data_IF_817194405136
#
_entry.id   IF_817194405136
#
_cell.length_a   1.000
_cell.length_b   1.000
_cell.length_c   1.000
_cell.angle_alpha   90.00
_cell.angle_beta   90.00
_cell.angle_gamma   90.00
#
_symmetry.space_group_name_H-M   'P 1'
#
loop_
_entity.id
_entity.type
_entity.pdbx_description
1 polymer ?
#
# COMPACT_ATOMS: atom_id res chain seq x y z
N UNK A 1 12.62 25.18 17.06
CA UNK A 1 12.49 24.81 15.99
C UNK A 1 13.50 23.60 16.30
N UNK A 2 13.26 21.88 15.91
CA UNK A 2 11.96 21.50 14.94
C UNK A 2 12.74 21.03 13.88
N UNK A 3 12.58 19.45 13.01
CA UNK A 3 13.25 18.73 11.55
C UNK A 3 14.52 18.48 11.45
N UNK A 4 14.90 16.93 12.04
CA UNK A 4 15.34 16.22 10.95
C UNK A 4 15.93 15.89 9.91
N UNK A 5 16.87 15.44 9.80
CA UNK A 5 16.86 13.50 9.77
C UNK A 5 16.39 12.76 8.68
N UNK A 6 17.44 12.84 8.09
CA UNK A 6 17.88 11.03 6.75
C UNK A 6 19.07 11.15 6.18
N UNK A 7 19.45 10.42 5.86
CA UNK A 7 19.47 8.92 6.09
C UNK A 7 20.72 7.98 6.05
N UNK A 8 21.50 6.67 6.16
CA UNK A 8 21.04 5.78 5.90
C UNK A 8 21.78 4.38 7.02
N UNK A 9 21.36 3.41 7.26
CA UNK A 9 21.59 2.18 5.99
C UNK A 9 21.23 0.37 7.01
N UNK A 10 20.87 -0.51 6.58
CA UNK A 10 19.75 -1.37 6.54
C UNK A 10 21.07 -2.66 6.72
N UNK A 11 19.97 -3.45 7.40
CA UNK A 11 20.78 -5.06 7.70
C UNK A 11 22.02 -6.12 7.75
N UNK A 12 22.07 -6.82 9.30
CA UNK A 12 22.42 -7.98 9.57
C UNK A 12 21.64 -8.09 10.67
N UNK A 13 20.91 -9.34 11.09
CA UNK A 13 21.10 -9.89 12.26
C UNK A 13 21.91 -10.93 12.10
N UNK A 14 22.56 -10.80 13.89
CA UNK A 14 22.86 -11.88 14.60
C UNK A 14 23.10 -11.78 16.33
N UNK A 15 22.38 -12.91 16.67
CA UNK A 15 22.69 -12.67 18.19
C UNK A 15 23.95 -13.34 18.53
N UNK A 16 24.47 -13.67 19.89
CA UNK A 16 25.46 -14.85 20.70
C UNK A 16 27.06 -13.70 19.86
N UNK A 17 27.56 -13.16 20.09
CA UNK A 17 29.08 -13.37 20.98
C UNK A 17 29.90 -12.71 21.69
N UNK A 18 30.17 -12.63 22.66
CA UNK A 18 31.24 -12.01 23.26
C UNK A 18 30.78 -10.56 23.67
N UNK A 19 30.39 -10.08 24.57
CA UNK A 19 31.73 -9.84 26.11
C UNK A 19 32.92 -8.57 25.88
N UNK A 20 33.28 -8.69 27.14
CA UNK A 20 34.42 -8.07 27.12
C UNK A 20 35.31 -7.70 26.19
N UNK A 21 36.05 -6.23 26.42
CA UNK A 21 37.15 -5.80 26.34
C UNK A 21 36.82 -4.07 26.89
N UNK A 22 37.44 -3.83 27.72
CA UNK A 22 37.58 -2.20 28.65
C UNK A 22 37.53 -1.14 27.85
N UNK A 23 36.24 -0.25 29.04
CA UNK A 23 36.47 -0.39 30.29
C UNK A 23 37.46 0.86 30.48
N UNK A 24 37.68 2.06 30.47
CA UNK A 24 38.56 2.60 31.44
C UNK A 24 39.67 3.16 30.64
N UNK A 25 39.67 4.62 29.99
CA UNK A 25 40.80 5.87 30.90
C UNK A 25 40.28 7.01 30.65
N UNK A 26 40.74 7.79 31.48
CA UNK A 26 40.49 9.68 31.63
C UNK A 26 39.96 10.60 30.60
N UNK A 27 39.11 11.45 31.21
CA UNK A 27 39.10 12.16 32.60
C UNK A 27 39.70 13.81 32.56
N UNK A 28 38.55 14.30 32.93
CA UNK A 28 38.77 16.29 33.06
C UNK A 28 39.75 16.89 33.19
N UNK A 29 40.02 18.21 32.07
CA UNK A 29 40.83 19.22 32.16
C UNK A 29 39.43 20.42 31.65
N UNK A 30 38.81 21.25 32.21
CA UNK A 30 38.81 22.40 33.17
C UNK A 30 38.89 23.77 31.99
N UNK A 31 37.60 23.86 31.65
CA UNK A 31 37.58 25.97 32.23
C UNK A 31 38.09 26.68 30.96
N UNK A 32 36.97 27.60 30.30
CA UNK A 32 37.55 29.30 30.22
C UNK A 32 38.11 29.18 28.94
N UNK A 33 37.41 29.72 27.82
CA UNK A 33 37.15 30.74 27.21
C UNK A 33 38.05 31.70 26.59
N UNK A 34 37.34 32.44 25.17
CA UNK A 34 37.61 33.72 24.89
C UNK A 34 35.96 33.37 24.11
N UNK A 35 36.22 35.05 23.72
CA UNK A 35 34.82 35.94 22.95
C UNK A 35 35.29 35.58 20.76
N UNK A 36 34.35 35.52 20.07
CA UNK A 36 33.99 36.49 19.21
C UNK A 36 35.03 36.30 18.13
N UNK A 37 35.35 35.95 16.85
CA UNK A 37 35.99 36.19 15.52
C UNK A 37 35.19 36.05 14.29
N UNK A 38 34.84 36.83 13.33
CA UNK A 38 34.54 37.20 12.63
C UNK A 38 35.20 36.58 11.29
N UNK A 39 35.12 35.31 10.22
CA UNK A 39 35.58 35.40 9.14
C UNK A 39 36.31 33.62 8.90
N UNK A 40 36.56 33.81 7.67
CA UNK A 40 37.09 32.35 6.74
C UNK A 40 37.38 30.84 7.34
N UNK A 41 35.68 30.36 7.52
CA UNK A 41 35.87 28.54 7.53
C UNK A 41 36.10 28.37 5.79
N UNK A 42 35.73 28.68 5.03
CA UNK A 42 34.77 28.47 3.43
C UNK A 42 36.46 28.11 2.47
N UNK A 43 37.59 28.19 2.84
CA UNK A 43 38.97 28.00 2.02
C UNK A 43 39.45 26.85 2.99
N UNK A 44 39.25 26.20 3.90
CA UNK A 44 39.91 25.12 4.25
C UNK A 44 39.53 23.79 3.49
N UNK A 45 37.94 23.52 3.79
CA UNK A 45 37.15 22.65 3.10
C UNK A 45 37.40 22.31 1.89
N UNK A 46 37.28 22.95 0.63
CA UNK A 46 37.43 22.99 -0.65
C UNK A 46 39.01 22.25 -0.78
N UNK A 47 39.81 22.59 -0.36
CA UNK A 47 41.24 21.68 -0.65
C UNK A 47 41.10 20.28 -0.09
N UNK A 48 40.17 20.31 0.98
CA UNK A 48 40.48 18.91 1.77
C UNK A 48 39.12 17.94 0.91
N UNK A 49 38.25 18.25 0.25
CA UNK A 49 37.30 18.19 -0.74
C UNK A 49 38.15 17.69 -2.03
N UNK A 50 38.95 18.54 -2.38
CA UNK A 50 39.62 18.54 -3.68
C UNK A 50 40.09 17.28 -3.71
N UNK A 51 41.33 17.68 -2.71
CA UNK A 51 42.79 16.23 -2.51
C UNK A 51 41.81 15.04 -2.55
N UNK A 52 40.64 14.61 -1.86
CA UNK A 52 39.61 13.43 -1.39
C UNK A 52 38.98 12.85 -2.64
N UNK A 53 38.61 14.02 -3.60
CA UNK A 53 37.95 13.69 -4.95
C UNK A 53 39.24 13.21 -6.10
N UNK A 54 40.71 14.00 -5.86
CA UNK A 54 41.50 13.88 -6.79
C UNK A 54 42.12 12.21 -6.80
N UNK A 55 42.27 12.06 -5.05
CA UNK A 55 42.33 10.23 -4.55
C UNK A 55 41.60 9.37 -4.98
N UNK A 56 40.40 9.52 -5.30
CA UNK A 56 39.68 8.41 -5.73
C UNK A 56 38.89 8.64 -7.22
N UNK A 57 39.72 9.58 -8.31
CA UNK A 57 39.68 9.34 -9.61
C UNK A 57 38.22 9.62 -10.25
N UNK A 58 37.38 10.44 -9.32
CA UNK A 58 35.78 11.15 -9.98
C UNK A 58 36.08 12.26 -10.45
N UNK A 59 35.51 12.35 -12.05
CA UNK A 59 35.05 13.91 -12.59
C UNK A 59 34.17 14.14 -12.15
N UNK A 60 33.68 15.65 -11.82
CA UNK A 60 32.61 16.21 -11.92
C UNK A 60 31.65 15.56 -12.61
N UNK A 61 31.28 15.15 -13.87
CA UNK A 61 30.27 14.82 -14.37
C UNK A 61 29.94 13.18 -13.67
N UNK A 62 30.34 12.59 -13.18
CA UNK A 62 30.14 11.22 -12.17
C UNK A 62 28.80 11.94 -11.08
N UNK A 63 28.55 12.92 -10.72
CA UNK A 63 27.17 13.24 -9.32
C UNK A 63 26.17 13.94 -10.21
N UNK A 64 25.55 13.82 -11.26
CA UNK A 64 24.14 14.17 -11.61
C UNK A 64 23.62 12.84 -12.37
N UNK A 65 23.28 12.04 -11.67
CA UNK A 65 21.76 11.02 -11.60
C UNK A 65 20.88 10.79 -11.09
N UNK A 66 20.42 11.33 -9.92
CA UNK A 66 19.80 12.08 -9.02
C UNK A 66 18.46 12.39 -9.22
N UNK A 67 17.85 11.96 -10.61
CA UNK A 67 16.50 12.02 -11.04
C UNK A 67 15.24 11.94 -10.28
N UNK A 68 15.36 11.45 -9.14
CA UNK A 68 14.02 10.86 -8.47
C UNK A 68 13.35 12.11 -7.36
N UNK A 69 14.43 13.33 -7.47
CA UNK A 69 14.04 13.96 -5.99
C UNK A 69 12.61 14.92 -6.78
N UNK A 70 12.61 15.22 -8.72
CA UNK A 70 11.44 15.82 -9.04
C UNK A 70 10.50 15.61 -8.96
N UNK A 71 9.65 14.57 -8.97
CA UNK A 71 8.85 13.77 -8.79
C UNK A 71 7.79 13.48 -7.62
N UNK A 72 8.32 14.10 -6.79
CA UNK A 72 7.70 14.54 -5.13
C UNK A 72 6.93 15.44 -5.01
N UNK A 73 8.46 17.16 -5.04
CA UNK A 73 8.27 18.10 -5.24
C UNK A 73 7.55 18.72 -6.15
N UNK A 74 6.86 18.27 -7.10
CA UNK A 74 5.96 18.50 -8.59
C UNK A 74 4.77 18.04 -8.03
N UNK A 75 4.27 17.12 -7.29
CA UNK A 75 2.58 16.64 -6.96
C UNK A 75 2.26 17.66 -6.09
N UNK A 76 2.77 17.93 -4.92
CA UNK A 76 2.16 19.25 -3.98
C UNK A 76 1.97 20.65 -4.64
N UNK A 77 2.73 21.30 -5.69
CA UNK A 77 2.16 22.31 -6.59
C UNK A 77 0.96 22.03 -6.78
N UNK A 78 0.29 20.74 -7.37
CA UNK A 78 -0.93 20.70 -8.06
C UNK A 78 -2.08 20.57 -7.41
N UNK A 79 -2.38 20.52 -5.81
CA UNK A 79 -3.46 20.52 -4.75
C UNK A 79 -3.28 21.67 -4.07
N UNK A 80 -2.42 22.83 -4.26
CA UNK A 80 -2.83 24.31 -3.93
C UNK A 80 -4.56 24.52 -5.05
N UNK A 81 -4.01 24.25 -6.27
CA UNK A 81 -4.70 24.97 -7.27
C UNK A 81 -6.52 24.23 -6.56
N UNK A 82 -6.09 23.38 -5.92
CA UNK A 82 -7.63 22.85 -5.80
C UNK A 82 -7.86 23.03 -4.16
N UNK A 83 -9.00 23.84 -4.09
CA UNK A 83 -9.95 24.50 -3.01
C UNK A 83 -10.80 23.62 -2.86
N UNK A 84 -11.01 23.01 -1.66
CA UNK A 84 -11.73 22.33 -1.41
C UNK A 84 -12.82 22.92 -0.35
N UNK A 85 -13.94 23.00 -1.33
CA UNK A 85 -15.21 23.01 -0.30
C UNK A 85 -15.38 22.89 0.86
N UNK A 86 -15.96 23.46 2.00
CA UNK A 86 -16.63 22.91 3.09
C UNK A 86 -17.66 22.58 2.52
N UNK A 87 -18.30 21.32 3.94
CA UNK A 87 -19.71 20.62 3.80
C UNK A 87 -20.34 21.03 4.57
N UNK A 88 -21.76 21.18 4.00
CA UNK A 88 -22.20 21.78 4.75
C UNK A 88 -22.83 20.61 5.62
N UNK A 89 -22.88 20.25 7.14
CA UNK A 89 -23.10 18.75 7.87
C UNK A 89 -24.09 19.65 8.89
N UNK A 90 -24.83 18.73 9.55
CA UNK A 90 -25.71 18.68 10.44
C UNK A 90 -24.90 17.97 11.94
N UNK A 91 -24.35 19.60 12.35
CA UNK A 91 -23.17 19.03 13.55
C UNK A 91 -24.10 19.16 15.12
N UNK A 92 -25.21 19.66 15.03
CA UNK A 92 -26.46 19.74 16.15
C UNK A 92 -26.41 18.87 17.24
N UNK A 93 -26.01 17.28 17.00
CA UNK A 93 -25.44 16.29 18.16
C UNK A 93 -24.13 16.20 18.41
N UNK A 94 -23.20 17.03 17.76
CA UNK A 94 -21.83 17.04 17.77
C UNK A 94 -21.38 17.09 19.03
N UNK A 95 -20.73 16.54 20.07
CA UNK A 95 -19.75 17.00 20.97
C UNK A 95 -18.46 17.39 21.21
N UNK A 96 -17.85 18.13 21.98
CA UNK A 96 -16.08 17.93 22.18
C UNK A 96 -15.55 16.87 22.67
N UNK A 97 -14.54 16.21 21.90
CA UNK A 97 -13.62 15.19 22.26
C UNK A 97 -13.20 15.87 24.05
N UNK A 98 -13.48 14.23 24.43
CA UNK A 98 -13.00 14.36 25.89
C UNK A 98 -11.41 14.03 26.02
N UNK A 99 -11.00 15.52 27.13
CA UNK A 99 -9.45 15.47 27.34
C UNK A 99 -9.35 14.41 28.36
N UNK A 100 -10.00 13.61 29.06
CA UNK A 100 -9.60 13.18 30.40
C UNK A 100 -8.87 11.99 30.00
N UNK A 101 -8.04 11.55 31.45
CA UNK A 101 -6.45 10.82 31.62
C UNK A 101 -7.51 9.44 31.26
N UNK A 102 -6.49 8.62 30.25
CA UNK A 102 -6.60 6.82 29.94
C UNK A 102 -7.53 6.69 31.62
N UNK A 103 -8.66 5.86 31.18
CA UNK A 103 -9.36 5.11 32.01
C UNK A 103 -8.65 3.57 32.34
N UNK A 104 -8.56 3.13 33.44
CA UNK A 104 -8.13 1.84 33.78
C UNK A 104 -8.72 0.66 32.99
N UNK A 105 -7.62 0.23 32.29
CA UNK A 105 -7.77 -0.93 31.34
C UNK A 105 -7.84 -2.23 31.67
N UNK A 106 -7.23 -2.86 33.46
CA UNK A 106 -7.01 -4.28 33.78
C UNK A 106 -5.59 -4.51 33.02
N UNK A 107 -4.92 -5.75 33.07
CA UNK A 107 -3.70 -6.39 32.74
C UNK A 107 -4.21 -7.69 31.99
N UNK A 108 -4.10 -7.28 30.68
CA UNK A 108 -4.60 -8.44 29.64
C UNK A 108 -3.79 -9.87 29.49
N UNK A 109 -2.68 -9.46 30.35
CA UNK A 109 -1.83 -11.02 30.54
C UNK A 109 -1.94 -11.49 31.70
N UNK A 110 -2.74 -11.20 32.62
CA UNK A 110 -3.23 -11.80 34.08
C UNK A 110 -4.25 -13.22 33.78
N UNK A 111 -3.47 -13.96 34.48
CA UNK A 111 -4.57 -15.55 34.62
C UNK A 111 -5.78 -15.19 35.28
N UNK A 112 -7.11 -15.54 34.95
CA UNK A 112 -8.60 -15.11 35.21
C UNK A 112 -8.86 -16.80 35.47
N UNK A 113 -8.57 -16.46 36.82
CA UNK A 113 -9.71 -17.85 37.62
C UNK A 113 -10.63 -17.64 37.86
N UNK A 114 -11.54 -18.60 37.64
CA UNK A 114 -13.22 -19.18 37.89
C UNK A 114 -14.05 -17.78 39.14
N UNK A 115 -13.35 -17.97 40.30
CA UNK A 115 -13.78 -17.27 41.39
C UNK A 115 -13.83 -15.53 40.77
N UNK A 116 -12.76 -15.05 40.19
CA UNK A 116 -12.11 -14.00 39.36
C UNK A 116 -13.40 -13.58 38.67
N UNK A 117 -13.56 -14.58 37.58
CA UNK A 117 -14.75 -14.74 36.86
C UNK A 117 -15.98 -14.13 37.10
N UNK A 118 -16.50 -14.95 38.30
CA UNK A 118 -17.80 -15.31 39.14
C UNK A 118 -17.79 -13.78 40.01
N UNK A 119 -16.98 -13.59 40.93
CA UNK A 119 -16.98 -12.00 40.95
C UNK A 119 -16.68 -10.91 40.16
N UNK A 120 -16.36 -10.94 38.76
CA UNK A 120 -16.27 -10.08 37.84
C UNK A 120 -18.26 -10.30 37.49
N UNK A 121 -18.54 -11.21 36.81
CA UNK A 121 -20.37 -11.05 36.72
C UNK A 121 -21.21 -10.30 37.77
N UNK A 122 -20.87 -10.70 39.20
CA UNK A 122 -21.37 -10.26 40.47
C UNK A 122 -21.10 -8.83 40.44
N UNK A 123 -19.77 -8.28 40.14
CA UNK A 123 -19.99 -6.87 39.40
C UNK A 123 -20.59 -6.07 38.57
N UNK A 124 -20.25 -6.98 37.28
CA UNK A 124 -21.13 -6.47 36.00
C UNK A 124 -22.66 -6.63 36.07
N UNK A 125 -23.05 -7.33 37.21
CA UNK A 125 -24.79 -7.58 37.51
C UNK A 125 -25.33 -6.24 38.21
N UNK A 126 -24.50 -5.97 39.55
CA UNK A 126 -24.80 -4.70 40.19
C UNK A 126 -24.29 -3.15 39.27
N UNK A 127 -24.06 -3.08 38.02
CA UNK A 127 -23.83 -2.27 37.61
C UNK A 127 -24.62 -2.13 36.56
N UNK A 128 -25.38 -3.06 35.68
CA UNK A 128 -26.36 -2.94 34.97
C UNK A 128 -27.46 -3.05 35.69
N UNK A 129 -28.01 -2.85 36.77
CA UNK A 129 -29.12 -2.88 37.82
C UNK A 129 -28.42 -1.07 38.02
N UNK A 130 -27.51 -0.13 37.99
CA UNK A 130 -27.19 0.79 38.69
C UNK A 130 -27.35 1.30 36.80
N UNK A 131 -27.10 1.07 35.79
CA UNK A 131 -27.25 1.81 34.70
C UNK A 131 -28.56 1.85 34.13
N UNK A 132 -29.79 0.75 34.93
CA UNK A 132 -31.35 0.80 34.92
C UNK A 132 -32.15 1.89 35.73
N UNK A 133 -31.42 2.27 36.82
CA UNK A 133 -31.45 3.08 37.95
C UNK A 133 -31.48 4.26 37.63
N UNK A 134 -30.26 4.69 36.56
CA UNK A 134 -29.92 6.21 36.12
C UNK A 134 -30.58 6.83 35.02
N UNK A 135 -32.11 6.26 34.97
CA UNK A 135 -33.13 6.76 33.82
C UNK A 135 -33.42 7.87 34.65
N UNK A 136 -33.36 8.42 35.86
CA UNK A 136 -33.82 9.29 36.93
C UNK A 136 -32.76 10.72 37.08
N UNK A 137 -33.65 11.75 37.36
CA UNK A 137 -32.91 13.07 38.15
C UNK A 137 -31.31 12.76 38.68
N UNK A 138 -30.89 11.79 38.99
CA UNK A 138 -29.84 11.21 39.79
C UNK A 138 -28.74 10.30 38.50
N UNK A 139 -28.89 10.38 37.40
CA UNK A 139 -28.36 9.73 36.13
C UNK A 139 -26.99 9.96 36.52
N UNK A 140 -26.43 10.98 36.51
CA UNK A 140 -25.35 10.91 36.40
C UNK A 140 -24.26 10.51 37.44
N UNK A 141 -24.81 10.14 38.76
CA UNK A 141 -24.04 9.46 39.76
C UNK A 141 -24.15 7.84 39.47
N UNK A 142 -25.39 7.64 39.38
CA UNK A 142 -25.64 6.41 39.12
C UNK A 142 -24.63 5.85 37.81
N UNK A 143 -24.68 6.62 37.08
CA UNK A 143 -23.58 6.28 35.69
C UNK A 143 -21.99 5.86 35.80
N UNK A 144 -21.75 6.73 37.16
CA UNK A 144 -20.47 7.01 37.59
C UNK A 144 -20.46 5.59 38.57
N UNK A 145 -21.43 5.50 39.17
CA UNK A 145 -21.55 3.94 40.05
C UNK A 145 -21.03 2.61 39.00
N UNK A 146 -21.71 2.92 38.15
CA UNK A 146 -21.87 1.54 36.97
C UNK A 146 -20.62 1.77 36.68
N UNK A 147 -19.43 2.98 36.24
CA UNK A 147 -18.63 2.77 35.75
C UNK A 147 -17.42 1.91 36.95
N UNK A 148 -17.41 2.52 38.20
CA UNK A 148 -16.99 1.88 38.97
C UNK A 148 -16.63 0.25 38.74
N UNK A 149 -17.94 0.11 39.26
CA UNK A 149 -18.42 -1.49 38.94
C UNK A 149 -18.08 -2.41 37.76
N UNK A 150 -18.16 -1.57 36.56
CA UNK A 150 -17.76 -1.99 35.65
C UNK A 150 -16.52 -2.09 35.35
N UNK A 151 -15.51 -1.48 36.01
CA UNK A 151 -13.96 -1.08 36.41
C UNK A 151 -13.16 -2.21 37.09
N UNK A 152 -14.19 -2.33 38.42
CA UNK A 152 -13.80 -3.81 38.98
C UNK A 152 -13.72 -5.03 38.90
N UNK A 153 -14.95 -4.99 37.79
CA UNK A 153 -15.51 -6.39 36.52
C UNK A 153 -14.57 -6.90 35.93
N UNK A 154 -13.43 -5.21 35.00
CA UNK A 154 -12.72 -5.33 34.03
C UNK A 154 -11.27 -5.83 34.51
N UNK A 155 -10.50 -4.99 35.78
CA UNK A 155 -9.66 -5.62 36.59
C UNK A 155 -9.52 -6.88 36.93
N UNK A 156 -10.62 -7.69 37.35
CA UNK A 156 -10.81 -9.08 37.94
C UNK A 156 -11.39 -10.21 36.68
N UNK A 157 -12.10 -9.83 35.53
CA UNK A 157 -11.53 -10.40 34.36
C UNK A 157 -11.63 -9.52 32.93
N UNK A 158 -10.08 -9.34 32.59
CA UNK A 158 -9.46 -8.57 31.50
C UNK A 158 -9.75 -9.33 30.40
N UNK A 159 -10.18 -10.51 29.92
CA UNK A 159 -10.27 -11.23 28.95
C UNK A 159 -11.84 -11.12 28.61
N UNK A 160 -12.83 -10.55 28.73
CA UNK A 160 -14.45 -10.35 28.53
C UNK A 160 -14.70 -8.93 27.64
N UNK A 161 -14.92 -9.52 26.72
CA UNK A 161 -15.43 -8.36 25.41
C UNK A 161 -16.55 -7.66 26.22
N UNK A 162 -17.34 -8.00 26.58
CA UNK A 162 -18.79 -7.83 26.96
C UNK A 162 -19.06 -6.86 28.17
N UNK A 163 -17.59 -6.77 28.74
CA UNK A 163 -17.40 -5.92 29.96
C UNK A 163 -17.00 -4.48 29.42
N UNK A 164 -15.96 -4.01 28.73
CA UNK A 164 -15.70 -3.20 28.04
C UNK A 164 -16.65 -2.62 26.96
N UNK A 165 -17.37 -3.29 26.16
CA UNK A 165 -18.63 -3.03 25.39
C UNK A 165 -19.58 -2.04 26.71
N UNK A 166 -20.08 -2.81 27.64
CA UNK A 166 -20.75 -1.95 28.34
C UNK A 166 -20.48 -0.59 29.21
N UNK A 167 -18.98 -0.82 29.30
CA UNK A 167 -18.70 0.26 30.12
C UNK A 167 -18.65 2.03 28.78
N UNK A 168 -17.90 1.24 27.39
CA UNK A 168 -18.07 2.08 26.63
C UNK A 168 -19.37 2.84 26.60
N UNK A 169 -20.69 1.77 26.68
CA UNK A 169 -22.08 1.94 26.50
C UNK A 169 -22.59 3.30 27.25
N UNK A 170 -21.94 2.93 28.81
CA UNK A 170 -22.29 3.80 29.98
C UNK A 170 -20.80 5.41 29.59
N UNK A 171 -19.96 5.26 28.71
CA UNK A 171 -19.59 6.39 28.45
C UNK A 171 -19.97 7.19 27.51
N UNK A 172 -20.34 6.37 26.62
CA UNK A 172 -21.44 7.36 25.57
C UNK A 172 -23.05 7.99 26.42
N UNK A 173 -23.56 7.43 27.18
CA UNK A 173 -24.60 8.22 27.95
C UNK A 173 -24.06 9.30 28.83
N UNK A 174 -22.54 9.29 29.17
CA UNK A 174 -21.91 10.27 29.92
C UNK A 174 -21.23 11.44 28.99
N UNK A 175 -21.96 11.16 27.68
CA UNK A 175 -20.98 12.38 26.77
C UNK A 175 -19.31 12.20 26.26
N UNK A 176 -18.58 11.15 27.55
CA UNK A 176 -17.19 11.22 26.90
C UNK A 176 -16.90 9.53 25.66
N UNK A 177 -16.94 10.39 24.41
CA UNK A 177 -16.70 9.56 23.48
C UNK A 177 -15.30 8.80 23.48
N UNK A 178 -14.20 9.84 23.18
CA UNK A 178 -12.70 9.00 23.10
C UNK A 178 -12.31 7.97 24.72
N UNK A 179 -12.95 7.97 25.97
CA UNK A 179 -13.39 7.07 26.49
C UNK A 179 -14.06 5.67 26.12
N UNK A 180 -15.53 6.44 25.29
CA UNK A 180 -16.10 5.00 24.58
C UNK A 180 -15.24 4.41 23.56
N UNK A 181 -14.41 5.24 22.73
CA UNK A 181 -13.69 4.41 21.91
C UNK A 181 -12.81 3.61 22.04
N UNK A 182 -12.12 3.81 23.00
CA UNK A 182 -10.88 3.00 23.76
C UNK A 182 -11.52 1.67 24.27
N UNK A 183 -12.82 1.94 25.01
CA UNK A 183 -12.87 0.72 25.51
C UNK A 183 -13.62 -0.26 24.58
N UNK A 184 -14.32 0.40 23.16
CA UNK A 184 -14.75 -0.40 22.20
C UNK A 184 -13.68 -0.97 21.49
N UNK A 185 -12.47 -0.05 21.87
CA UNK A 185 -11.42 -0.78 20.45
C UNK A 185 -10.83 -1.79 21.46
N UNK A 186 -10.84 -2.06 22.76
CA UNK A 186 -10.98 -3.02 23.83
C UNK A 186 -11.51 -4.67 23.14
N UNK A 187 -13.09 -3.84 23.41
CA UNK A 187 -13.64 -4.70 23.38
C UNK A 187 -13.60 -5.81 22.21
N UNK A 188 -13.63 -5.00 20.41
CA UNK A 188 -13.33 -5.54 19.10
C UNK A 188 -12.15 -6.32 19.33
N UNK A 189 -11.13 -6.12 19.98
CA UNK A 189 -9.56 -6.23 20.27
C UNK A 189 -9.44 -8.33 20.98
N UNK A 190 -10.47 -7.88 21.87
CA UNK A 190 -11.22 -9.21 22.64
C UNK A 190 -12.15 -10.17 22.04
N UNK A 191 -12.63 -9.65 21.11
CA UNK A 191 -13.81 -10.65 20.51
C UNK A 191 -14.18 -9.38 19.18
N UNK A 192 -13.12 -9.56 17.79
CA UNK A 192 -13.64 -8.86 16.70
C UNK A 192 -15.27 -8.91 16.20
N UNK A 193 -15.59 -9.97 16.44
CA UNK A 193 -17.45 -10.05 16.19
C UNK A 193 -18.55 -9.58 16.96
N UNK A 194 -18.34 -8.77 17.98
CA UNK A 194 -18.55 -8.16 18.40
C UNK A 194 -19.85 -7.04 18.34
N UNK A 195 -21.23 -7.20 17.37
CA UNK A 195 -21.84 -6.36 17.02
C UNK A 195 -22.08 -5.21 18.34
N UNK A 196 -21.82 -5.10 19.76
CA UNK A 196 -21.94 -4.40 20.89
C UNK A 196 -20.82 -3.65 20.47
N UNK A 197 -19.79 -3.98 20.34
CA UNK A 197 -18.51 -3.44 20.16
C UNK A 197 -18.20 -2.06 19.20
N UNK A 198 -18.59 -2.38 18.03
CA UNK A 198 -19.03 -1.59 16.68
C UNK A 198 -20.31 -0.83 16.72
N UNK A 199 -21.19 -1.27 17.83
CA UNK A 199 -22.83 0.06 18.09
C UNK A 199 -22.18 0.65 19.02
N UNK A 200 -21.47 0.58 20.09
CA UNK A 200 -20.67 2.01 20.88
C UNK A 200 -19.71 2.34 19.93
N UNK A 201 -18.87 2.07 19.24
CA UNK A 201 -17.67 2.57 18.78
C UNK A 201 -18.46 3.46 17.70
N UNK A 202 -19.26 2.97 17.13
CA UNK A 202 -20.25 4.02 15.74
C UNK A 202 -20.75 5.30 16.49
N UNK A 203 -21.70 5.01 17.46
CA UNK A 203 -22.54 6.13 18.25
C UNK A 203 -21.45 6.95 19.00
N UNK A 204 -20.01 6.37 19.45
CA UNK A 204 -19.47 7.45 19.48
C UNK A 204 -18.46 8.03 19.21
N UNK A 205 -18.24 7.66 17.75
CA UNK A 205 -17.80 8.72 16.32
C UNK A 205 -18.55 9.17 16.07
N UNK A 206 -19.82 8.93 15.85
CA UNK A 206 -21.19 9.79 15.62
C UNK A 206 -20.76 11.26 16.66
N UNK A 207 -21.18 10.97 17.47
CA UNK A 207 -20.86 12.45 18.83
C UNK A 207 -19.77 12.81 18.31
N UNK A 208 -18.51 12.70 17.71
CA UNK A 208 -17.23 13.60 17.17
C UNK A 208 -17.04 13.89 15.86
N UNK A 209 -18.40 13.86 15.56
CA UNK A 209 -18.78 14.39 13.72
C UNK A 209 -17.94 13.46 12.91
N UNK A 210 -17.03 12.09 13.11
CA UNK A 210 -16.77 10.98 12.61
C UNK A 210 -18.05 10.58 11.61
N UNK A 211 -18.43 11.02 10.83
CA UNK A 211 -19.43 10.62 10.66
C UNK A 211 -19.68 9.48 9.20
N UNK A 212 -18.80 9.41 8.76
CA UNK A 212 -17.94 8.48 7.90
C UNK A 212 -18.04 7.16 8.44
N UNK A 213 -17.28 7.06 9.44
CA UNK A 213 -16.27 5.91 10.27
C UNK A 213 -17.78 5.13 10.89
N UNK A 214 -18.53 6.37 11.30
CA UNK A 214 -19.32 5.81 12.15
C UNK A 214 -21.02 4.96 11.64
N UNK A 215 -21.02 5.97 10.58
CA UNK A 215 -21.54 5.06 9.34
C UNK A 215 -21.53 3.38 9.32
N UNK A 216 -19.80 3.17 8.68
CA UNK A 216 -19.23 1.99 8.23
C UNK A 216 -19.48 1.15 9.45
N UNK A 217 -19.36 1.81 11.11
CA UNK A 217 -19.55 0.94 12.25
C UNK A 217 -20.98 0.33 12.72
N UNK A 218 -21.61 1.50 12.37
CA UNK A 218 -23.27 1.18 12.52
C UNK A 218 -23.81 -0.13 11.37
N UNK A 219 -22.88 0.14 10.67
CA UNK A 219 -23.40 -0.47 9.10
C UNK A 219 -23.18 -2.70 9.32
N UNK A 220 -21.80 -2.39 10.18
CA UNK A 220 -21.67 -3.63 10.83
C UNK A 220 -22.04 -4.40 11.94
N UNK A 221 -22.28 -3.63 12.54
CA UNK A 221 -22.91 -4.02 13.99
C UNK A 221 -24.11 -4.15 13.88
N UNK A 222 -25.32 -3.51 12.54
CA UNK A 222 -26.47 -3.85 12.01
C UNK A 222 -26.53 -5.41 11.42
N UNK A 223 -25.25 -5.54 10.83
CA UNK A 223 -25.48 -6.69 10.06
C UNK A 223 -25.09 -7.83 10.66
N UNK A 224 -24.32 -7.85 11.91
CA UNK A 224 -24.08 -9.08 13.16
C UNK A 224 -24.98 -8.98 13.94
N UNK A 225 -25.85 -8.02 13.83
CA UNK A 225 -27.03 -7.95 15.16
C UNK A 225 -27.94 -6.68 15.05
N UNK A 226 -29.40 -6.99 14.70
CA UNK A 226 -30.57 -6.09 14.20
C UNK A 226 -31.02 -5.58 15.97
N UNK A 227 -30.89 -4.30 15.98
CA UNK A 227 -31.09 -3.31 17.48
C UNK A 227 -31.66 -2.04 16.61
N UNK A 228 -32.77 -1.71 17.16
CA UNK A 228 -33.71 -0.69 16.95
C UNK A 228 -32.96 0.89 17.31
N UNK A 229 -31.84 0.75 17.98
CA UNK A 229 -30.83 1.81 17.88
C UNK A 229 -30.26 2.39 17.32
N UNK A 230 -29.38 1.36 16.68
CA UNK A 230 -28.80 0.91 15.54
C UNK A 230 -29.24 1.82 14.37
N UNK A 231 -30.37 1.04 14.26
CA UNK A 231 -31.62 1.94 12.99
C UNK A 231 -31.28 3.31 12.95
N UNK A 232 -31.79 3.48 14.40
CA UNK A 232 -32.31 5.23 14.32
C UNK A 232 -30.76 5.92 14.87
N UNK A 233 -30.22 5.14 15.15
CA UNK A 233 -28.88 6.33 14.82
C UNK A 233 -27.69 5.95 13.12
N UNK A 234 -28.42 5.07 12.65
CA UNK A 234 -27.91 5.27 11.07
C UNK A 234 -28.78 5.85 10.51
N UNK A 235 -29.88 6.17 10.25
CA UNK A 235 -30.85 7.67 10.07
C UNK A 235 -30.62 8.68 10.25
N UNK A 236 -29.39 9.14 11.48
CA UNK A 236 -28.88 10.17 11.78
C UNK A 236 -27.63 10.59 10.95
N UNK A 237 -26.53 9.48 11.26
CA UNK A 237 -25.47 9.49 10.55
C UNK A 237 -25.38 9.59 9.06
N UNK A 238 -26.17 8.74 8.50
CA UNK A 238 -25.89 8.40 6.75
C UNK A 238 -26.31 9.85 6.40
N UNK A 239 -26.97 10.65 6.23
CA UNK A 239 -27.23 12.21 5.52
C UNK A 239 -25.57 12.67 5.11
N UNK A 240 -24.86 13.26 6.62
CA UNK A 240 -23.73 13.46 6.57
C UNK A 240 -23.03 12.83 6.52
N UNK A 241 -22.77 11.11 6.22
CA UNK A 241 -21.92 10.10 5.68
C UNK A 241 -21.89 10.25 4.26
N UNK A 242 -23.32 10.39 4.20
CA UNK A 242 -23.53 10.60 2.33
C UNK A 242 -22.76 11.48 1.30
N UNK A 243 -22.84 12.72 1.95
CA UNK A 243 -22.13 14.11 1.87
C UNK A 243 -20.80 14.17 1.51
N UNK A 244 -20.24 13.53 2.43
CA UNK A 244 -18.66 13.61 2.76
C UNK A 244 -18.27 12.79 1.64
N UNK A 245 -19.20 11.43 1.82
CA UNK A 245 -18.38 10.70 0.77
C UNK A 245 -18.91 11.32 -1.04
N UNK A 246 -19.91 11.80 -1.07
CA UNK A 246 -19.87 12.49 -2.82
C UNK A 246 -18.50 13.43 -2.87
N UNK A 247 -18.55 14.14 -1.75
CA UNK A 247 -17.79 15.33 -1.37
C UNK A 247 -16.46 14.80 -2.05
N UNK A 248 -15.95 13.71 -1.17
CA UNK A 248 -14.29 12.94 -1.04
C UNK A 248 -14.76 12.70 -2.90
N UNK A 249 -15.47 11.95 -3.52
CA UNK A 249 -15.70 11.19 -4.65
C UNK A 249 -15.39 12.73 -5.70
N UNK A 250 -15.99 13.69 -5.94
CA UNK A 250 -15.89 14.75 -6.41
C UNK A 250 -14.58 15.26 -6.41
N UNK A 251 -14.05 15.45 -5.18
CA UNK A 251 -12.48 16.03 -5.46
C UNK A 251 -11.11 15.01 -5.69
N UNK A 252 -11.17 13.55 -5.00
CA UNK A 252 -10.98 13.09 -5.76
C UNK A 252 -10.83 12.54 -7.35
N UNK A 253 -11.67 12.64 -8.19
CA UNK A 253 -12.11 13.07 -9.50
C UNK A 253 -10.80 14.39 -10.11
N UNK A 254 -11.05 15.43 -9.09
CA UNK A 254 -10.89 16.46 -9.85
C UNK A 254 -8.64 16.28 -9.45
N UNK A 255 -8.76 16.10 -8.52
CA UNK A 255 -7.32 15.70 -8.10
C UNK A 255 -6.20 14.74 -9.45
N UNK A 256 -6.87 13.80 -9.85
CA UNK A 256 -6.88 12.68 -11.01
C UNK A 256 -6.87 13.28 -11.80
N UNK A 257 -7.67 14.28 -11.96
CA UNK A 257 -7.81 14.75 -13.57
C UNK A 257 -6.79 15.92 -13.56
N UNK A 258 -6.19 16.16 -12.42
CA UNK A 258 -5.68 17.55 -12.84
C UNK A 258 -3.85 16.58 -13.07
N UNK A 259 -3.75 15.65 -12.35
CA UNK A 259 -2.61 14.84 -12.63
C UNK A 259 -2.43 14.37 -13.81
N UNK A 260 -3.11 13.72 -14.26
CA UNK A 260 -3.51 13.11 -15.93
C UNK A 260 -2.89 14.41 -16.26
N UNK A 261 -3.98 15.40 -16.58
CA UNK A 261 -3.35 16.64 -17.68
C UNK A 261 -1.93 16.98 -16.98
N UNK A 262 -1.37 17.03 -16.08
CA UNK A 262 -0.15 17.62 -16.35
C UNK A 262 0.80 16.74 -16.59
N UNK A 263 0.52 15.04 -16.55
CA UNK A 263 1.02 13.99 -16.86
C UNK A 263 1.29 13.83 -18.48
N UNK A 264 0.05 14.08 -19.23
CA UNK A 264 0.13 14.57 -20.60
C UNK A 264 0.78 15.86 -20.93
N UNK A 265 0.68 16.48 -20.76
CA UNK A 265 1.15 18.09 -20.62
C UNK A 265 2.99 18.06 -20.78
N UNK A 266 3.66 17.24 -20.02
CA UNK A 266 4.52 16.77 -19.31
C UNK A 266 4.90 15.74 -20.85
N UNK A 267 4.22 15.05 -21.34
CA UNK A 267 4.49 14.33 -22.55
C UNK A 267 4.78 14.67 -23.55
N UNK A 268 3.75 15.76 -23.88
CA UNK A 268 3.67 16.51 -25.22
C UNK A 268 4.55 17.72 -25.03
N UNK A 269 4.98 18.33 -23.96
CA UNK A 269 7.08 18.42 -23.88
C UNK A 269 7.64 18.01 -24.01
N UNK A 270 8.10 17.06 -23.52
CA UNK A 270 9.06 15.81 -23.93
C UNK A 270 9.43 15.58 -24.95
N UNK A 271 7.98 15.58 -25.63
CA UNK A 271 7.93 15.20 -27.11
C UNK A 271 8.33 16.55 -28.60
N UNK A 272 8.18 17.63 -27.81
CA UNK A 272 8.26 18.99 -28.37
C UNK A 272 10.13 19.21 -28.41
N UNK A 273 10.55 18.95 -27.34
CA UNK A 273 12.06 18.74 -27.18
C UNK A 273 13.00 17.97 -27.77
N UNK A 274 12.50 16.63 -27.84
CA UNK A 274 13.65 15.92 -28.29
C UNK A 274 13.50 16.40 -30.16
N UNK A 275 11.94 16.73 -30.46
CA UNK A 275 12.15 16.64 -32.22
C UNK A 275 12.43 18.46 -32.24
N UNK A 276 12.63 19.21 -31.70
CA UNK A 276 13.37 20.50 -32.01
C UNK A 276 14.57 20.08 -31.69
N UNK A 277 15.50 19.28 -30.80
CA UNK A 277 16.46 18.53 -30.65
C UNK A 277 16.99 17.84 -31.99
N UNK A 278 16.36 17.19 -32.85
CA UNK A 278 16.79 16.34 -34.07
C UNK A 278 16.46 17.30 -34.85
N UNK A 279 15.69 17.91 -34.82
CA UNK A 279 15.48 19.05 -36.21
C UNK A 279 16.87 20.43 -36.16
N UNK A 280 17.45 20.80 -34.97
CA UNK A 280 18.76 21.36 -34.81
C UNK A 280 19.36 20.59 -34.87
N UNK A 281 20.09 18.74 -34.87
CA UNK A 281 20.91 18.34 -35.32
C UNK A 281 21.22 18.31 -36.41
N UNK A 282 19.79 18.00 -37.60
CA UNK A 282 19.63 17.83 -39.05
C UNK A 282 19.87 19.09 -39.53
N UNK A 283 20.05 20.63 -38.87
CA UNK A 283 20.42 21.59 -39.94
C UNK A 283 21.86 21.83 -39.37
N UNK A 284 22.65 21.01 -38.34
CA UNK A 284 23.93 21.26 -38.17
C UNK A 284 24.84 20.23 -39.27
N UNK A 285 23.81 19.44 -39.28
CA UNK A 285 24.91 18.37 -40.18
C UNK A 285 24.90 19.00 -41.63
N UNK A 286 23.88 19.35 -42.62
CA UNK A 286 23.29 20.24 -43.54
C UNK A 286 24.09 21.09 -43.31
N UNK A 287 24.01 21.95 -42.64
CA UNK A 287 25.27 22.91 -42.47
C UNK A 287 26.95 22.54 -42.55
N UNK A 288 26.89 21.90 -41.82
CA UNK A 288 28.46 20.97 -42.00
C UNK A 288 28.51 20.33 -43.26
N UNK A 289 27.37 19.53 -44.07
CA UNK A 289 27.81 19.22 -45.39
C UNK A 289 28.05 20.25 -46.54
N UNK A 290 27.52 21.74 -46.12
CA UNK A 290 27.33 22.36 -47.08
C UNK A 290 28.47 23.82 -47.28
N UNK A 291 29.12 23.75 -45.96
CA UNK A 291 30.67 24.26 -45.54
C UNK A 291 31.74 23.31 -46.26
N UNK A 292 31.57 21.96 -46.32
CA UNK A 292 32.21 20.76 -46.35
C UNK A 292 32.53 21.04 -48.54
N UNK A 293 31.71 21.82 -49.22
CA UNK A 293 31.23 21.97 -49.97
C UNK A 293 32.26 23.00 -51.10
N UNK A 294 32.46 23.96 -50.02
CA UNK A 294 32.80 25.25 -50.61
C UNK A 294 34.48 24.66 -50.92
N UNK A 295 35.24 25.27 -52.39
CA UNK A 295 35.93 24.65 -53.27
C UNK A 295 37.83 25.44 -53.17
N UNK A 296 37.24 25.73 -52.22
CA UNK A 296 39.34 26.96 -51.77
C UNK A 296 39.88 26.27 -50.68
N UNK A 297 40.30 25.71 -50.27
CA UNK A 297 41.46 25.31 -49.43
C UNK A 297 42.40 23.88 -49.39
N UNK A 298 42.82 23.74 -50.42
CA UNK A 298 43.59 22.66 -51.04
C UNK A 298 44.93 22.73 -50.31
N UNK A 299 45.47 22.26 -48.81
CA UNK A 299 47.08 22.46 -48.43
C UNK A 299 47.42 20.96 -47.97
N UNK A 300 47.15 20.43 -48.82
CA UNK A 300 48.02 18.89 -48.82
C UNK A 300 48.66 17.87 -48.10
N UNK A 301 48.90 16.59 -48.01
CA UNK A 301 49.40 15.81 -47.10
C UNK A 301 48.61 15.24 -46.10
N UNK A 302 48.60 13.76 -45.80
CA UNK A 302 49.75 12.45 -45.73
C UNK A 302 49.14 11.33 -46.17
N UNK A 303 49.94 10.42 -46.54
CA UNK A 303 49.31 8.92 -46.88
C UNK A 303 49.22 8.18 -45.65
N UNK A 304 48.83 7.04 -45.84
CA UNK A 304 48.36 5.91 -44.98
C UNK A 304 47.15 5.64 -44.05
N UNK A 305 46.21 4.84 -44.12
CA UNK A 305 46.17 3.25 -43.69
C UNK A 305 45.14 2.83 -44.47
N UNK A 306 45.18 1.62 -44.80
CA UNK A 306 44.17 0.88 -45.66
C UNK A 306 43.99 -0.83 -44.84
N UNK A 307 43.61 -0.15 -43.60
CA UNK A 307 43.29 -1.68 -42.56
C UNK A 307 42.07 -1.77 -42.68
N UNK A 308 41.18 -2.91 -43.28
CA UNK A 308 39.91 -3.78 -43.03
C UNK A 308 39.25 -3.35 -41.97
N UNK A 309 38.42 -3.03 -42.02
CA UNK A 309 37.27 -2.99 -40.48
C UNK A 309 36.08 -4.03 -41.27
N UNK A 310 35.97 -5.68 -40.90
CA UNK A 310 35.07 -6.36 -41.48
C UNK A 310 33.41 -6.39 -40.40
N UNK A 311 32.33 -6.00 -41.27
CA UNK A 311 31.13 -6.38 -40.64
C UNK A 311 30.96 -7.56 -40.12
N UNK A 312 30.60 -6.91 -38.97
CA UNK A 312 30.41 -8.47 -37.76
C UNK A 312 28.62 -8.19 -37.40
N UNK A 313 28.16 -9.37 -37.76
CA UNK A 313 26.81 -9.93 -37.70
C UNK A 313 26.60 -10.96 -36.52
N UNK A 314 25.63 -10.85 -35.65
CA UNK A 314 25.53 -12.34 -35.50
C UNK A 314 25.92 -12.65 -33.79
N UNK A 315 25.05 -12.41 -32.79
CA UNK A 315 24.61 -13.23 -31.98
C UNK A 315 23.77 -13.59 -31.23
N UNK A 316 22.82 -14.70 -31.95
CA UNK A 316 21.68 -14.92 -31.37
C UNK A 316 21.69 -16.11 -30.21
N UNK A 317 21.91 -15.96 -29.22
CA UNK A 317 22.35 -17.23 -28.06
C UNK A 317 20.91 -18.08 -28.29
N UNK A 318 20.89 -19.18 -28.93
CA UNK A 318 20.47 -20.10 -29.11
C UNK A 318 20.28 -21.41 -28.46
N UNK A 319 19.35 -20.90 -26.82
CA UNK A 319 19.42 -22.04 -25.93
C UNK A 319 19.12 -23.04 -26.39
N UNK A 320 19.41 -24.47 -26.90
CA UNK A 320 19.46 -25.92 -27.04
C UNK A 320 19.15 -26.40 -25.98
N UNK A 321 17.46 -26.62 -25.14
CA UNK A 321 17.65 -27.79 -24.47
C UNK A 321 17.71 -29.09 -24.92
N UNK A 322 18.41 -29.81 -24.57
CA UNK A 322 18.41 -31.44 -24.39
C UNK A 322 17.02 -32.15 -24.48
N UNK A 323 16.46 -32.60 -25.06
CA UNK A 323 15.04 -33.10 -25.09
C UNK A 323 15.92 -35.18 -25.10
N UNK A 324 15.82 -35.35 -23.55
CA UNK A 324 15.65 -36.73 -23.54
C UNK A 324 14.41 -37.66 -23.39
N UNK A 325 13.97 -38.05 -24.81
CA UNK A 325 12.74 -39.04 -24.99
C UNK A 325 12.93 -40.24 -24.10
N UNK A 326 12.01 -39.99 -22.89
CA UNK A 326 11.65 -40.93 -22.07
C UNK A 326 10.13 -41.50 -21.94
N UNK A 327 9.90 -42.23 -22.90
CA UNK A 327 8.57 -43.03 -23.16
C UNK A 327 8.00 -43.49 -22.11
N UNK A 328 7.21 -43.40 -21.02
CA UNK A 328 5.91 -44.48 -20.53
C UNK A 328 4.83 -43.37 -19.95
N UNK A 329 3.48 -44.52 -20.06
CA UNK A 329 2.34 -44.21 -18.81
C UNK A 329 1.60 -42.92 -19.32
N UNK A 330 0.35 -43.18 -19.79
CA UNK A 330 -0.89 -42.06 -19.74
C UNK A 330 -1.43 -42.36 -17.95
N UNK A 331 -0.72 -41.58 -17.09
CA UNK A 331 -1.75 -41.34 -15.56
C UNK A 331 -1.86 -40.15 -15.84
N UNK A 332 -3.38 -40.60 -15.24
CA UNK A 332 -4.22 -39.13 -15.18
C UNK A 332 -4.05 -37.80 -14.87
N UNK A 333 -4.39 -36.46 -15.82
CA UNK A 333 -4.25 -35.60 -15.61
C UNK A 333 -4.55 -34.41 -14.22
N UNK A 334 -5.43 -35.49 -13.67
CA UNK A 334 -6.01 -34.74 -12.45
C UNK A 334 -4.94 -34.98 -11.23
N UNK A 335 -4.00 -35.33 -11.21
CA UNK A 335 -3.08 -35.77 -10.00
C UNK A 335 -2.57 -34.32 -10.14
N UNK A 336 -2.43 -33.46 -11.19
CA UNK A 336 -1.73 -32.25 -11.16
C UNK A 336 -2.44 -31.19 -10.34
N UNK A 337 -3.40 -31.09 -10.03
CA UNK A 337 -4.51 -30.32 -9.13
C UNK A 337 -5.15 -29.01 -10.09
N UNK A 338 -5.32 -29.61 -11.55
CA UNK A 338 -6.52 -28.66 -12.12
C UNK A 338 -7.85 -29.60 -12.42
N UNK A 339 -8.62 -29.22 -10.84
CA UNK A 339 -9.65 -29.41 -10.74
C UNK A 339 -10.78 -28.32 -11.92
N UNK A 340 -11.57 -29.45 -12.52
CA UNK A 340 -12.26 -28.85 -13.42
C UNK A 340 -12.84 -27.81 -12.72
N UNK A 341 -13.00 -26.59 -13.50
CA UNK A 341 -13.41 -25.16 -13.28
C UNK A 341 -12.77 -24.35 -12.17
N UNK A 342 -11.32 -25.14 -11.64
CA UNK A 342 -10.83 -24.10 -10.52
C UNK A 342 -9.75 -23.59 -11.19
N UNK A 343 -9.67 -22.49 -10.50
CA UNK A 343 -8.40 -21.39 -10.66
C UNK A 343 -7.17 -21.91 -9.56
N UNK A 344 -6.13 -21.63 -10.28
CA UNK A 344 -4.67 -21.89 -9.56
C UNK A 344 -4.20 -20.72 -9.45
N UNK A 345 -3.86 -20.33 -7.72
CA UNK A 345 -3.33 -18.81 -7.20
C UNK A 345 -1.71 -19.36 -7.17
N UNK A 346 -0.97 -18.47 -7.90
CA UNK A 346 0.58 -18.54 -8.05
C UNK A 346 0.90 -17.27 -6.99
N UNK A 347 2.44 -18.36 -5.86
CA UNK A 347 2.98 -17.16 -5.21
C UNK A 347 4.12 -17.13 -5.14
N UNK A 348 4.84 -18.14 -6.28
CA UNK A 348 6.26 -18.14 -6.78
C UNK A 348 6.48 -18.81 -8.36
N UNK A 349 7.95 -18.09 -8.21
CA UNK A 349 8.17 -18.48 -10.03
C UNK A 349 8.13 -20.01 -10.25
N UNK A 350 8.76 -20.57 -9.18
CA UNK A 350 8.37 -22.19 -9.45
C UNK A 350 7.18 -23.41 -9.24
N UNK A 351 6.66 -22.26 -8.67
CA UNK A 351 5.24 -22.93 -8.85
C UNK A 351 4.64 -22.45 -10.52
N UNK A 352 5.18 -21.24 -10.86
CA UNK A 352 4.78 -20.96 -11.89
C UNK A 352 4.90 -21.29 -12.98
N UNK A 353 6.12 -21.93 -13.25
CA UNK A 353 7.01 -22.85 -14.21
C UNK A 353 6.27 -24.34 -14.13
N UNK A 354 6.03 -25.01 -13.35
CA UNK A 354 5.81 -26.16 -12.75
C UNK A 354 4.43 -26.03 -13.21
N UNK A 355 3.47 -25.19 -13.38
CA UNK A 355 1.69 -25.39 -13.90
C UNK A 355 2.27 -24.63 -15.58
N UNK A 356 3.04 -24.18 -15.78
CA UNK A 356 3.28 -24.15 -17.33
C UNK A 356 3.70 -24.96 -18.06
N UNK A 357 4.68 -25.70 -17.19
CA UNK A 357 5.17 -27.28 -17.99
C UNK A 357 4.05 -27.77 -18.23
N UNK A 358 2.99 -28.16 -17.06
CA UNK A 358 1.99 -29.46 -16.96
C UNK A 358 1.07 -28.80 -18.23
N UNK A 359 1.18 -27.23 -18.31
CA UNK A 359 -0.08 -27.21 -19.55
C UNK A 359 0.20 -27.34 -20.78
N UNK A 360 1.95 -26.81 -21.10
CA UNK A 360 2.45 -27.42 -22.01
C UNK A 360 2.29 -28.57 -22.55
N UNK A 361 2.66 -29.64 -21.44
CA UNK A 361 2.31 -31.15 -21.70
C UNK A 361 1.35 -31.49 -22.42
N UNK A 362 0.33 -31.41 -21.83
CA UNK A 362 -1.42 -30.84 -22.06
C UNK A 362 -1.49 -30.56 -23.89
N UNK A 363 -0.81 -29.48 -24.06
CA UNK A 363 -1.37 -28.16 -25.13
C UNK A 363 -2.37 -27.85 -24.81
N UNK A 364 -2.20 -27.53 -23.57
CA UNK A 364 -3.52 -26.75 -22.66
C UNK A 364 -3.22 -25.05 -23.01
N UNK A 365 -3.79 -23.98 -23.26
CA UNK A 365 -3.85 -22.88 -23.47
C UNK A 365 -3.28 -22.42 -22.27
N UNK A 366 -2.67 -21.42 -21.17
CA UNK A 366 -2.98 -21.17 -19.95
C UNK A 366 -3.06 -19.83 -20.29
N UNK A 367 -3.74 -19.03 -19.34
CA UNK A 367 -4.36 -17.65 -18.80
C UNK A 367 -3.62 -17.52 -17.39
N UNK A 368 -2.24 -16.87 -17.83
CA UNK A 368 -1.60 -15.64 -16.47
C UNK A 368 -2.22 -14.52 -16.27
N UNK A 369 -3.15 -14.35 -15.18
CA UNK A 369 -3.65 -13.23 -14.51
C UNK A 369 -3.41 -12.67 -13.76
N UNK A 370 -2.85 -11.50 -13.37
CA UNK A 370 -2.07 -10.65 -12.74
C UNK A 370 -2.71 -9.11 -11.89
N UNK A 371 -3.24 -9.23 -10.78
CA UNK A 371 -4.22 -8.30 -10.08
C UNK A 371 -3.40 -8.16 -9.02
N UNK A 372 -4.28 -7.25 -8.15
CA UNK A 372 -3.84 -6.69 -6.90
C UNK A 372 -5.27 -6.55 -6.46
N UNK A 373 -5.02 -6.44 -4.75
CA UNK A 373 -6.46 -5.98 -4.29
C UNK A 373 -6.87 -4.36 -3.98
N UNK A 374 -5.94 -3.77 -4.17
CA UNK A 374 -6.20 -2.45 -3.91
C UNK A 374 -6.71 -2.02 -5.29
N UNK A 375 -6.35 -2.33 -6.63
CA UNK A 375 -6.71 -2.39 -7.63
C UNK A 375 -8.63 -2.41 -8.47
N UNK A 376 -8.76 -1.20 -8.44
CA UNK A 376 -10.09 -0.76 -8.43
C UNK A 376 -10.56 -1.53 -9.66
N UNK A 377 -10.47 -1.25 -11.06
CA UNK A 377 -10.49 -2.19 -12.17
C UNK A 377 -10.07 -4.18 -11.87
N UNK A 378 -9.26 -3.98 -11.39
CA UNK A 378 -9.43 -5.67 -10.80
C UNK A 378 -10.52 -6.53 -10.26
N UNK A 379 -11.01 -5.23 -9.04
CA UNK A 379 -12.03 -5.82 -8.55
C UNK A 379 -13.28 -6.08 -9.65
N UNK A 380 -13.27 -5.26 -10.57
CA UNK A 380 -14.66 -5.68 -11.55
C UNK A 380 -14.48 -6.62 -12.20
N UNK A 381 -13.29 -7.33 -12.63
CA UNK A 381 -12.89 -8.48 -13.67
C UNK A 381 -12.80 -9.39 -12.90
N UNK A 382 -12.06 -9.32 -11.55
CA UNK A 382 -11.97 -10.45 -11.06
C UNK A 382 -13.33 -11.96 -11.17
N UNK A 383 -14.57 -11.13 -11.21
CA UNK A 383 -15.59 -12.01 -10.66
C UNK A 383 -15.88 -12.68 -12.22
N UNK A 384 -15.68 -11.95 -13.08
CA UNK A 384 -15.47 -12.07 -14.59
C UNK A 384 -14.74 -12.98 -14.71
N UNK A 385 -13.21 -13.15 -14.35
CA UNK A 385 -12.13 -14.20 -14.63
C UNK A 385 -12.74 -15.45 -13.80
N UNK A 386 -13.61 -15.51 -13.13
CA UNK A 386 -13.93 -16.98 -11.79
C UNK A 386 -14.84 -17.42 -12.57
N UNK A 387 -15.67 -16.91 -13.39
CA UNK A 387 -16.53 -17.85 -14.41
C UNK A 387 -16.23 -18.65 -15.10
N UNK A 388 -15.16 -17.85 -15.92
CA UNK A 388 -14.61 -18.16 -17.27
C UNK A 388 -14.00 -19.74 -17.00
N UNK A 389 -13.27 -20.73 -16.33
CA UNK A 389 -12.96 -21.91 -15.72
C UNK A 389 -14.47 -22.97 -15.73
N UNK A 390 -15.59 -22.76 -15.98
CA UNK A 390 -16.93 -22.93 -16.06
C UNK A 390 -17.58 -23.18 -17.55
N UNK A 391 -16.55 -22.15 -18.08
CA UNK A 391 -17.46 -21.70 -19.61
C UNK A 391 -15.70 -22.64 -20.41
N UNK A 392 -14.70 -22.08 -20.12
CA UNK A 392 -13.63 -23.36 -20.94
C UNK A 392 -13.03 -24.12 -20.14
N UNK A 393 -13.83 -25.49 -20.08
CA UNK A 393 -12.91 -26.44 -19.19
C UNK A 393 -11.87 -26.81 -19.24
N UNK A 394 -11.28 -26.46 -20.86
CA UNK A 394 -9.94 -27.38 -21.70
C UNK A 394 -8.49 -25.95 -21.36
N UNK A 395 -9.20 -24.73 -20.55
CA UNK A 395 -7.90 -24.01 -20.33
C UNK A 395 -7.27 -23.56 -19.16
N UNK A 396 -6.13 -23.76 -19.04
CA UNK A 396 -5.79 -23.57 -17.48
C UNK A 396 -5.54 -21.81 -17.26
N UNK A 397 -6.43 -21.60 -15.99
CA UNK A 397 -6.82 -20.50 -15.71
C UNK A 397 -5.43 -20.38 -14.45
N UNK A 398 -4.74 -19.42 -14.01
CA UNK A 398 -3.66 -19.05 -13.26
C UNK A 398 -4.09 -17.65 -12.76
N UNK A 399 -3.93 -17.47 -11.58
CA UNK A 399 -4.12 -16.10 -10.44
C UNK A 399 -2.87 -15.69 -9.78
N UNK A 400 -2.09 -14.70 -10.01
CA UNK A 400 -1.00 -14.11 -9.37
C UNK A 400 -0.96 -12.99 -8.69
N UNK A 401 -1.53 -12.22 -7.29
CA UNK A 401 -1.55 -11.20 -6.87
C UNK A 401 -0.03 -10.27 -6.93
N UNK A 402 0.12 -9.27 -7.34
CA UNK A 402 1.81 -8.88 -7.48
C UNK A 402 2.25 -8.61 -6.12
N UNK A 403 1.17 -8.32 -4.85
CA UNK A 403 1.64 -8.17 -3.17
C UNK A 403 2.50 -9.45 -3.40
N UNK A 404 1.79 -10.54 -3.62
CA UNK A 404 2.63 -11.57 -2.95
C UNK A 404 3.58 -12.21 -3.71
N UNK A 405 3.31 -12.41 -4.88
CA UNK A 405 3.96 -13.44 -6.29
C UNK A 405 4.90 -11.85 -7.03
N UNK A 406 5.74 -10.83 -6.14
CA UNK A 406 6.66 -10.00 -6.77
C UNK A 406 7.62 -10.33 -7.64
N UNK A 407 8.67 -11.82 -7.51
CA UNK A 407 9.51 -12.36 -8.50
C UNK A 407 8.60 -12.47 -9.73
N UNK A 408 7.22 -13.00 -10.05
CA UNK A 408 6.49 -13.34 -10.86
C UNK A 408 6.21 -12.70 -11.54
N UNK A 409 5.88 -10.86 -11.29
CA UNK A 409 5.48 -10.08 -11.46
C UNK A 409 6.44 -9.21 -12.16
N UNK A 410 7.64 -8.95 -11.65
CA UNK A 410 9.33 -8.99 -12.05
C UNK A 410 9.40 -9.60 -13.53
N UNK A 411 9.43 -10.94 -13.84
CA UNK A 411 10.07 -11.50 -14.77
C UNK A 411 9.03 -11.78 -15.97
N UNK A 412 7.70 -11.40 -15.39
CA UNK A 412 7.11 -11.03 -16.76
C UNK A 412 6.47 -9.40 -16.98
N UNK A 413 7.54 -8.82 -16.35
CA UNK A 413 7.46 -7.16 -16.63
C UNK A 413 5.96 -6.60 -16.55
N UNK A 414 5.10 -7.01 -15.57
CA UNK A 414 4.24 -6.40 -15.21
C UNK A 414 4.08 -4.89 -14.99
N UNK A 415 3.52 -3.98 -15.58
CA UNK A 415 3.80 -2.79 -15.44
C UNK A 415 2.25 -1.99 -14.90
N UNK A 416 1.65 -2.61 -14.84
CA UNK A 416 -0.11 -2.60 -14.74
C UNK A 416 -1.00 -3.74 -14.54
N UNK A 417 -1.89 -3.36 -13.67
CA UNK A 417 -2.89 -4.58 -13.62
C UNK A 417 -4.37 -4.26 -13.76
N UNK A 418 -5.46 -4.42 -13.92
CA UNK A 418 -5.13 -5.89 -14.49
C UNK A 418 -4.44 -6.55 -15.51
N UNK A 419 -3.71 -7.12 -15.32
CA UNK A 419 -2.72 -8.11 -16.85
C UNK A 419 -3.31 -9.16 -17.22
N UNK A 420 -3.39 -9.82 -18.26
CA UNK A 420 -3.60 -10.93 -18.51
C UNK A 420 -2.87 -11.69 -19.21
N UNK A 421 -1.72 -12.53 -19.59
CA UNK A 421 -0.93 -13.29 -20.13
C UNK A 421 -1.44 -14.69 -21.42
N UNK A 422 -1.51 -14.68 -22.04
CA UNK A 422 -1.98 -16.43 -22.79
C UNK A 422 -0.50 -16.96 -23.60
N UNK A 423 -0.93 -18.35 -23.30
CA UNK A 423 0.60 -19.18 -22.98
C UNK A 423 0.27 -20.17 -23.57
N UNK A 424 0.62 -20.77 -25.06
CA UNK A 424 0.82 -21.91 -25.13
C UNK A 424 1.55 -22.55 -26.03
N UNK A 425 1.84 -23.88 -25.38
CA UNK A 425 3.15 -24.19 -26.10
C UNK A 425 4.76 -23.98 -24.91
N UNK A 426 4.59 -23.12 -24.48
CA UNK A 426 5.25 -23.11 -23.56
C UNK A 426 5.66 -21.37 -23.69
N UNK A 427 4.98 -20.55 -24.52
CA UNK A 427 5.39 -18.98 -25.06
C UNK A 427 4.23 -18.68 -24.90
N UNK A 428 4.29 -17.02 -24.66
CA UNK A 428 3.56 -16.37 -24.66
C UNK A 428 2.72 -15.86 -26.15
N UNK A 429 1.77 -15.83 -26.57
CA UNK A 429 0.76 -16.04 -27.99
C UNK A 429 0.52 -14.51 -27.68
N UNK A 430 -0.40 -14.09 -26.67
CA UNK A 430 -0.89 -12.57 -26.36
C UNK A 430 -0.91 -12.32 -24.87
N UNK A 431 -1.43 -10.94 -24.65
CA UNK A 431 -2.02 -10.35 -23.61
C UNK A 431 -2.78 -8.91 -23.89
N UNK A 432 -3.37 -8.78 -22.51
CA UNK A 432 -4.33 -7.66 -22.68
C UNK A 432 -3.74 -7.34 -21.44
N UNK A 433 -3.93 -5.82 -21.03
CA UNK A 433 -4.10 -4.85 -20.34
C UNK A 433 -5.19 -3.79 -20.17
N UNK A 434 -5.54 -3.98 -18.69
CA UNK A 434 -7.29 -3.68 -18.51
C UNK A 434 -7.99 -4.06 -18.28
N UNK A 435 -8.81 -3.55 -17.80
CA UNK A 435 -10.49 -4.47 -17.27
C UNK A 435 -11.26 -4.68 -18.91
N UNK A 436 -10.69 -4.86 -19.82
CA UNK A 436 -11.72 -5.01 -20.80
C UNK A 436 -12.36 -6.74 -21.06
N UNK A 437 -13.31 -6.79 -20.65
CA UNK A 437 -14.18 -8.18 -20.63
C UNK A 437 -14.35 -8.92 -22.37
N UNK A 438 -14.62 -7.96 -23.01
CA UNK A 438 -14.89 -8.18 -24.38
C UNK A 438 -13.51 -8.76 -25.22
N UNK A 439 -12.29 -8.01 -25.12
CA UNK A 439 -11.16 -8.14 -25.73
C UNK A 439 -10.79 -9.49 -24.79
N UNK A 440 -11.24 -9.58 -23.92
CA UNK A 440 -10.59 -11.12 -22.60
C UNK A 440 -11.49 -12.23 -23.68
N UNK A 441 -12.43 -12.00 -23.33
CA UNK A 441 -13.40 -13.13 -23.93
C UNK A 441 -13.12 -13.16 -25.46
N UNK A 442 -13.08 -12.75 -26.05
CA UNK A 442 -12.55 -13.03 -27.90
C UNK A 442 -11.24 -13.38 -28.13
N UNK A 443 -10.00 -12.75 -27.64
CA UNK A 443 -9.06 -14.23 -27.02
C UNK A 443 -9.32 -14.91 -27.09
N UNK A 444 -9.59 -15.53 -25.71
CA UNK A 444 -10.13 -16.97 -25.09
C UNK A 444 -10.46 -17.38 -25.90
N UNK A 445 -11.39 -17.34 -26.66
CA UNK A 445 -12.54 -17.62 -27.94
C UNK A 445 -11.27 -18.11 -29.36
N UNK A 446 -10.60 -17.04 -28.88
CA UNK A 446 -9.50 -17.60 -30.23
C UNK A 446 -8.00 -18.52 -30.28
N UNK A 447 -7.57 -18.53 -29.39
CA UNK A 447 -6.81 -19.39 -28.27
C UNK A 447 -6.91 -20.33 -27.90
N UNK A 448 -8.66 -21.03 -27.61
CA UNK A 448 -8.67 -22.05 -27.01
C UNK A 448 -9.53 -23.06 -27.75
N UNK A 449 -9.46 -22.79 -29.31
CA UNK A 449 -9.65 -23.40 -30.47
C UNK A 449 -8.35 -24.56 -30.52
#
# INVERSE_FOLDING_TARGET
MRMLRWMCDVIRKDRVKNEIIRKKRCGSLVVDGFRRGRGKLKKYWWKVIRHDMEQLQLTEDMILDNKEKGEEEHLDELDEDIIESDVELDDTDTVEPDNDPPQQMGDSSSEVTDENRDAAQISKAKALDAISEGTLVFSFCKLNEAINHLTEAILLNPSSAILYATRANVFVKLKKPNAAIRDADAALKVNPDSAKGYKVRGMARAMLGLWKEAASDLRLASMIDFDEEIAETLKKVEPNAHKIEEHCRKYQRLREEKRLRKIEHDRKRRQAEAKAAYEKSKKKEQQSEHEASDPDSASDSNEGDWTSVKSTPCLAKRLSVLFVMGESGKESVDRLGWGRGKIVGIHSVSELETKLNAASAASRLAILYFTATWCGPCRFISPFYTSLPGKYPKVAFLKADIDEARDVASRWNVSSVPAFFFIKDGKEVDRVVGADKNSLEKKIAQYAG
#
